data_IF_301717750903
#
_entry.id   IF_301717750903
#
_cell.length_a   1.000
_cell.length_b   1.000
_cell.length_c   1.000
_cell.angle_alpha   90.00
_cell.angle_beta   90.00
_cell.angle_gamma   90.00
#
_symmetry.space_group_name_H-M   'P 1'
#
loop_
_entity.id
_entity.type
_entity.pdbx_description
1 polymer ?
#
# COMPACT_ATOMS: atom_id res chain seq x y z
N UNK A 1 -1.44 33.78 3.45
CA UNK A 1 -0.15 32.97 3.38
C UNK A 1 0.65 31.90 4.19
N UNK A 2 -0.04 32.08 5.31
CA UNK A 2 0.41 31.09 6.82
C UNK A 2 -1.16 29.79 6.98
N UNK A 3 -1.02 28.78 6.59
CA UNK A 3 -1.69 27.96 6.98
C UNK A 3 -1.72 27.66 8.71
N UNK A 4 -3.26 28.12 9.54
CA UNK A 4 -3.29 28.31 10.83
C UNK A 4 -2.85 26.58 11.19
N UNK A 5 -2.75 26.95 12.45
CA UNK A 5 -2.69 25.30 13.08
C UNK A 5 -3.79 24.10 12.96
N UNK A 6 -5.16 25.00 13.05
CA UNK A 6 -6.62 24.00 13.15
C UNK A 6 -6.24 23.92 11.33
N UNK A 7 -6.04 24.37 10.13
CA UNK A 7 -6.05 23.43 9.27
C UNK A 7 -5.15 22.48 9.03
N UNK A 8 -3.76 22.71 9.81
CA UNK A 8 -2.82 21.84 9.67
C UNK A 8 -3.26 20.02 10.62
N UNK A 9 -4.09 20.14 11.85
CA UNK A 9 -4.86 19.44 12.50
C UNK A 9 -6.00 18.91 11.70
N UNK A 10 -6.36 19.49 10.89
CA UNK A 10 -7.45 18.96 9.92
C UNK A 10 -6.97 18.19 9.01
N UNK A 11 -5.69 18.64 7.99
CA UNK A 11 -4.84 18.01 7.32
C UNK A 11 -4.57 16.88 7.62
N UNK A 12 -3.53 16.58 8.92
CA UNK A 12 -3.37 15.51 9.19
C UNK A 12 -4.40 14.77 10.10
N UNK A 13 -5.52 15.04 10.19
CA UNK A 13 -6.70 14.29 10.37
C UNK A 13 -7.22 13.11 9.72
N UNK A 14 -7.25 14.21 8.04
CA UNK A 14 -7.62 13.81 6.96
C UNK A 14 -6.61 12.32 6.18
N UNK A 15 -5.14 12.68 6.48
CA UNK A 15 -4.17 12.18 6.18
C UNK A 15 -4.39 10.68 7.12
N UNK A 16 -4.72 10.99 8.18
CA UNK A 16 -4.76 9.76 9.13
C UNK A 16 -5.85 8.89 8.97
N UNK A 17 -7.03 9.31 8.21
CA UNK A 17 -7.86 8.81 8.02
C UNK A 17 -7.31 7.27 6.86
N UNK A 18 -6.49 7.80 5.74
CA UNK A 18 -6.03 7.28 4.51
C UNK A 18 -5.21 6.13 4.85
N UNK A 19 -4.51 5.80 6.31
CA UNK A 19 -3.53 4.84 7.05
C UNK A 19 -4.94 4.41 8.08
N UNK A 20 -5.76 4.84 8.46
CA UNK A 20 -6.35 4.28 10.04
C UNK A 20 -6.60 2.84 9.81
N UNK A 21 -6.24 1.86 11.01
CA UNK A 21 -6.19 0.70 11.08
C UNK A 21 -5.37 0.28 10.23
N UNK A 22 -4.24 0.13 9.58
CA UNK A 22 -3.45 -0.04 9.39
C UNK A 22 -2.15 -0.25 10.51
N UNK A 23 -1.48 -1.18 10.48
CA UNK A 23 -0.02 -1.19 11.24
C UNK A 23 1.14 -0.77 10.03
N UNK A 24 0.85 -0.54 8.62
CA UNK A 24 1.85 -0.43 7.59
C UNK A 24 2.35 -2.14 7.02
N UNK A 25 1.53 -2.95 7.78
CA UNK A 25 2.25 -4.29 7.42
C UNK A 25 1.28 -4.85 6.09
N UNK A 26 1.98 -5.67 4.96
CA UNK A 26 1.26 -5.69 3.90
C UNK A 26 0.63 -6.88 4.16
N UNK A 27 -1.07 -6.58 3.78
CA UNK A 27 -1.47 -8.01 3.14
C UNK A 27 -1.33 -8.34 2.18
N UNK A 28 -0.31 -10.05 2.31
CA UNK A 28 0.00 -11.11 1.37
C UNK A 28 -1.22 -11.48 0.25
N UNK A 29 -1.78 -11.92 1.59
CA UNK A 29 -3.77 -12.04 0.49
C UNK A 29 -4.14 -10.92 -0.58
N UNK A 30 -4.05 -10.00 -0.54
CA UNK A 30 -3.91 -8.42 -1.41
C UNK A 30 -2.79 -8.38 -2.38
N UNK A 31 -1.38 -8.54 -1.85
CA UNK A 31 -0.43 -9.03 -3.12
C UNK A 31 -0.80 -9.70 -3.98
N UNK A 32 -1.10 -11.52 -3.53
CA UNK A 32 -1.55 -12.38 -4.24
C UNK A 32 -2.65 -11.84 -5.20
N UNK A 33 -3.72 -11.57 -4.84
CA UNK A 33 -4.79 -10.83 -5.63
C UNK A 33 -4.56 -9.78 -6.56
N UNK A 34 -3.24 -9.05 -5.94
CA UNK A 34 -2.48 -8.35 -7.10
C UNK A 34 -1.98 -9.05 -8.33
N UNK A 35 -0.95 -9.71 -7.88
CA UNK A 35 -0.27 -10.52 -9.24
C UNK A 35 -1.30 -11.05 -9.51
N UNK A 36 -2.14 -12.00 -9.67
CA UNK A 36 -3.19 -12.52 -10.00
C UNK A 36 -4.05 -11.75 -11.15
N UNK A 37 -4.22 -10.47 -10.73
CA UNK A 37 -4.95 -9.78 -11.55
C UNK A 37 -3.98 -9.39 -12.68
N UNK A 38 -3.19 -8.93 -12.74
CA UNK A 38 -1.78 -8.72 -13.30
C UNK A 38 -1.48 -9.84 -14.54
N UNK A 39 -1.50 -10.92 -14.31
CA UNK A 39 -0.94 -12.07 -15.06
C UNK A 39 -2.29 -12.63 -15.66
N UNK A 40 -3.68 -11.94 -15.55
CA UNK A 40 -4.45 -12.78 -16.02
C UNK A 40 -5.50 -12.19 -17.09
N UNK A 41 -4.06 -11.14 -17.64
CA UNK A 41 -4.60 -9.53 -18.86
C UNK A 41 -4.88 -10.64 -20.13
N UNK A 42 -4.91 -12.28 -20.31
CA UNK A 42 -5.25 -12.86 -21.54
C UNK A 42 -4.23 -13.18 -22.40
N UNK A 43 -4.47 -12.35 -23.75
CA UNK A 43 -3.34 -12.67 -24.79
C UNK A 43 -2.27 -10.96 -24.19
N UNK A 44 -2.37 -10.30 -23.40
CA UNK A 44 -1.71 -9.08 -22.93
C UNK A 44 -1.75 -8.82 -21.55
N UNK A 45 -0.76 -9.62 -21.32
CA UNK A 45 -0.80 -9.57 -19.46
C UNK A 45 0.40 -8.41 -19.31
N UNK A 46 0.00 -8.01 -17.96
CA UNK A 46 0.52 -6.26 -17.56
C UNK A 46 1.88 -6.95 -17.10
N UNK A 47 2.29 -8.55 -16.65
CA UNK A 47 3.02 -9.12 -15.78
C UNK A 47 3.40 -10.52 -16.86
N UNK A 48 4.47 -10.99 -16.96
CA UNK A 48 4.78 -12.51 -17.56
C UNK A 48 5.24 -13.45 -16.50
N UNK A 49 5.46 -12.76 -15.55
CA UNK A 49 5.74 -14.43 -14.59
C UNK A 49 5.53 -13.85 -13.41
N UNK A 50 5.29 -14.68 -12.37
CA UNK A 50 5.23 -13.68 -10.96
C UNK A 50 7.04 -13.19 -10.15
N UNK A 51 6.91 -12.07 -9.70
CA UNK A 51 7.88 -11.64 -9.34
C UNK A 51 8.18 -11.87 -8.10
N UNK A 52 9.53 -12.05 -8.28
CA UNK A 52 10.78 -13.10 -7.07
C UNK A 52 11.50 -11.41 -6.41
N UNK A 53 10.97 -11.76 -5.15
CA UNK A 53 11.88 -10.75 -3.89
C UNK A 53 11.03 -9.35 -3.81
N UNK A 54 10.25 -9.19 -4.49
CA UNK A 54 9.37 -7.84 -4.51
C UNK A 54 9.07 -7.30 -3.13
N UNK A 55 8.92 -7.72 -2.13
CA UNK A 55 8.33 -7.25 -0.98
C UNK A 55 9.49 -7.76 0.29
N UNK A 56 9.33 -7.22 1.37
CA UNK A 56 10.38 -7.14 2.54
C UNK A 56 9.58 -6.59 3.58
N UNK A 57 9.44 -7.44 4.46
CA UNK A 57 8.95 -7.18 6.04
C UNK A 57 10.05 -6.70 7.42
N UNK A 58 11.41 -6.53 6.88
CA UNK A 58 12.23 -6.45 8.00
C UNK A 58 11.98 -5.11 8.77
N UNK A 59 10.78 -3.96 7.93
CA UNK A 59 11.11 -2.95 8.74
C UNK A 59 9.92 -3.20 9.77
N UNK A 60 8.45 -3.93 9.16
CA UNK A 60 7.31 -4.26 9.99
C UNK A 60 7.40 -5.05 10.93
N UNK A 61 8.48 -5.96 10.87
CA UNK A 61 8.51 -7.17 11.54
C UNK A 61 9.28 -6.47 13.27
N UNK A 62 9.59 -4.92 12.77
CA UNK A 62 10.49 -4.92 13.83
C UNK A 62 9.89 -3.74 14.66
N UNK A 63 8.55 -3.55 14.40
CA UNK A 63 7.51 -2.33 15.44
C UNK A 63 7.41 -2.91 16.31
#
# INVERSE_FOLDING_TARGET
GAQTEEHQIRMVSEIAKLVDGSDGTLDMAAYERTVKSLLSGGSDPVITKEPSGATTTVVTDKM
#
